data_IF_299293992714
#
_entry.id   IF_299293992714
#
_cell.length_a   1.000
_cell.length_b   1.000
_cell.length_c   1.000
_cell.angle_alpha   90.00
_cell.angle_beta   90.00
_cell.angle_gamma   90.00
#
_symmetry.space_group_name_H-M   'P 1'
#
loop_
_entity.id
_entity.type
_entity.pdbx_description
1 polymer ?
#
# COMPACT_ATOMS: atom_id res chain seq x y z
N UNK A 1 4.02 -27.60 -44.20
CA UNK A 1 5.00 -25.82 -43.65
C UNK A 1 3.91 -25.82 -42.30
N UNK A 2 2.59 -25.51 -42.47
CA UNK A 2 2.04 -24.86 -41.25
C UNK A 2 2.59 -26.01 -39.97
N UNK A 3 2.57 -26.93 -40.43
CA UNK A 3 2.84 -28.35 -38.73
C UNK A 3 4.30 -27.89 -38.48
N UNK A 4 5.04 -27.42 -39.43
CA UNK A 4 6.80 -27.24 -38.79
C UNK A 4 6.70 -25.94 -38.62
N UNK A 5 6.12 -24.72 -39.29
CA UNK A 5 6.17 -23.83 -38.21
C UNK A 5 5.51 -23.39 -37.17
N UNK A 6 4.11 -24.80 -36.92
CA UNK A 6 3.82 -24.36 -35.29
C UNK A 6 4.49 -25.01 -34.50
N UNK A 7 5.58 -26.17 -34.73
CA UNK A 7 6.52 -26.11 -33.46
C UNK A 7 7.51 -25.92 -33.69
N UNK A 8 7.80 -25.09 -34.67
CA UNK A 8 9.25 -23.74 -34.43
C UNK A 8 8.46 -23.05 -33.10
N UNK A 9 7.25 -22.14 -33.71
CA UNK A 9 6.34 -21.44 -32.99
C UNK A 9 6.58 -21.69 -31.63
N UNK A 10 6.71 -22.80 -31.19
CA UNK A 10 6.09 -23.70 -29.49
C UNK A 10 7.47 -24.11 -29.09
N UNK A 11 8.58 -24.09 -29.77
CA UNK A 11 10.01 -24.29 -29.34
C UNK A 11 10.33 -22.84 -28.88
N UNK A 12 10.14 -21.59 -29.42
CA UNK A 12 10.70 -20.04 -29.36
C UNK A 12 9.87 -19.82 -28.06
N UNK A 13 8.29 -20.54 -27.81
CA UNK A 13 8.08 -19.89 -26.49
C UNK A 13 8.77 -20.79 -25.50
N UNK A 14 8.94 -22.36 -25.42
CA UNK A 14 9.69 -23.02 -24.42
C UNK A 14 10.82 -21.88 -23.99
N UNK A 15 11.31 -21.57 -25.30
CA UNK A 15 13.08 -20.81 -25.00
C UNK A 15 12.93 -19.33 -24.28
N UNK A 16 11.99 -18.66 -25.35
CA UNK A 16 10.78 -17.45 -24.30
C UNK A 16 10.68 -17.88 -22.68
N UNK A 17 10.31 -18.41 -22.21
CA UNK A 17 9.81 -19.45 -21.46
C UNK A 17 11.10 -19.63 -20.02
N UNK A 18 12.58 -19.35 -20.20
CA UNK A 18 13.69 -19.30 -19.94
C UNK A 18 14.14 -17.91 -19.50
N UNK A 19 12.99 -17.27 -19.26
CA UNK A 19 13.42 -15.95 -18.19
C UNK A 19 14.42 -16.12 -17.23
N UNK A 20 15.74 -16.12 -16.94
CA UNK A 20 16.38 -15.78 -16.01
C UNK A 20 16.31 -14.61 -15.22
N UNK A 21 15.27 -14.76 -13.97
CA UNK A 21 15.72 -14.21 -12.67
C UNK A 21 16.68 -13.23 -12.90
N UNK A 22 17.12 -12.03 -13.50
CA UNK A 22 17.96 -10.76 -13.34
C UNK A 22 17.05 -10.16 -11.72
N UNK A 23 17.76 -10.93 -10.63
CA UNK A 23 17.45 -10.12 -9.55
C UNK A 23 18.01 -8.55 -9.76
N UNK A 24 17.15 -7.59 -10.56
CA UNK A 24 17.25 -6.40 -10.40
C UNK A 24 16.78 -5.90 -8.14
N UNK A 25 17.85 -5.22 -7.71
CA UNK A 25 17.35 -4.95 -6.67
C UNK A 25 16.00 -4.01 -6.27
N UNK A 26 15.26 -4.68 -4.77
CA UNK A 26 13.71 -4.14 -4.59
C UNK A 26 14.02 -2.40 -4.63
N UNK A 27 12.90 -1.92 -5.73
CA UNK A 27 12.69 -0.55 -6.16
C UNK A 27 11.77 -0.31 -5.48
N UNK A 28 11.81 0.86 -4.23
CA UNK A 28 10.68 1.27 -3.39
C UNK A 28 10.35 2.91 -3.96
N UNK A 29 9.57 3.05 -4.54
CA UNK A 29 9.08 4.83 -4.55
C UNK A 29 8.25 5.23 -3.61
N UNK A 30 8.55 6.56 -3.40
CA UNK A 30 7.75 7.16 -2.52
C UNK A 30 6.04 7.89 -4.45
N UNK A 31 5.07 7.17 -3.52
CA UNK A 31 4.13 7.81 -4.55
C UNK A 31 4.11 9.54 -4.99
N UNK A 32 3.48 10.19 -6.09
CA UNK A 32 3.47 11.59 -5.72
C UNK A 32 2.38 11.98 -5.62
N UNK A 33 1.48 11.27 -4.59
CA UNK A 33 0.30 11.18 -3.78
C UNK A 33 0.18 11.65 -2.71
N UNK A 34 1.26 12.21 -1.87
CA UNK A 34 1.69 13.02 -0.60
C UNK A 34 1.25 14.23 -0.24
N UNK A 35 1.03 14.21 0.51
CA UNK A 35 0.13 15.99 1.58
C UNK A 35 1.13 16.13 2.79
N UNK A 36 1.18 17.60 2.70
CA UNK A 36 1.58 17.96 4.71
C UNK A 36 1.14 18.81 4.93
N UNK A 37 0.98 18.73 6.02
CA UNK A 37 -0.05 19.41 6.99
C UNK A 37 0.32 19.86 8.20
N UNK A 38 -0.41 20.92 9.03
CA UNK A 38 0.09 21.04 10.88
C UNK A 38 -1.37 20.19 11.60
N UNK A 39 -0.67 19.70 12.50
CA UNK A 39 -1.70 19.11 13.39
C UNK A 39 -1.80 20.65 14.28
N UNK A 40 -2.58 20.21 15.53
CA UNK A 40 -3.01 21.15 16.23
C UNK A 40 -1.71 21.13 17.39
N UNK A 41 -1.33 20.19 17.54
CA UNK A 41 0.08 20.52 18.61
C UNK A 41 1.35 20.95 17.82
N UNK A 42 1.04 22.01 16.74
CA UNK A 42 2.24 22.45 15.85
C UNK A 42 2.81 21.88 15.48
N UNK A 43 3.19 20.35 15.20
CA UNK A 43 3.92 19.72 14.49
C UNK A 43 3.59 19.48 12.82
N UNK A 44 5.07 19.35 12.19
CA UNK A 44 4.27 19.29 10.75
C UNK A 44 4.39 17.88 10.62
N UNK A 45 3.28 17.07 9.33
CA UNK A 45 3.33 15.84 9.22
C UNK A 45 2.94 15.91 7.64
N UNK A 46 3.61 14.73 6.97
CA UNK A 46 3.76 14.28 5.76
C UNK A 46 3.11 12.54 5.78
N UNK A 47 2.01 12.64 5.19
CA UNK A 47 1.08 11.37 5.00
C UNK A 47 0.87 10.91 3.41
N UNK A 48 1.26 9.98 3.15
CA UNK A 48 1.98 9.41 1.95
C UNK A 48 2.00 7.68 1.90
N UNK A 49 2.65 7.23 0.32
CA UNK A 49 2.67 5.32 0.25
C UNK A 49 3.67 5.75 -0.64
N UNK A 50 4.35 4.67 -0.09
CA UNK A 50 5.33 4.18 -0.70
C UNK A 50 5.01 2.71 -1.62
N UNK A 51 5.54 2.64 -2.86
CA UNK A 51 5.52 0.86 -3.72
C UNK A 51 6.67 0.39 -4.39
N UNK A 52 6.21 -0.82 -3.56
CA UNK A 52 7.97 -1.37 -4.40
C UNK A 52 7.49 -2.04 -6.05
N UNK A 53 7.86 -1.11 -6.70
CA UNK A 53 7.76 -1.35 -8.06
C UNK A 53 9.34 -2.47 -8.62
N UNK A 54 9.73 -2.90 -7.31
CA UNK A 54 11.00 -3.68 -8.41
C UNK A 54 10.05 -4.84 -7.83
N UNK A 55 11.28 -6.35 -8.66
CA UNK A 55 10.66 -7.52 -8.55
C UNK A 55 10.81 -8.71 -7.64
N UNK A 56 11.95 -7.80 -6.17
CA UNK A 56 11.97 -8.67 -5.11
C UNK A 56 11.12 -8.47 -3.89
N UNK A 57 10.84 -9.15 -2.79
CA UNK A 57 10.88 -8.42 -1.87
C UNK A 57 11.27 -7.64 -0.90
N UNK A 58 10.99 -6.39 -0.34
CA UNK A 58 11.79 -5.34 0.41
C UNK A 58 11.28 -4.98 1.96
N UNK A 59 12.16 -5.09 2.91
CA UNK A 59 11.72 -4.66 4.02
C UNK A 59 12.30 -3.66 4.60
N UNK A 60 11.58 -2.83 5.58
CA UNK A 60 12.32 -1.71 6.54
C UNK A 60 12.05 -0.48 5.26
N UNK A 61 11.05 -0.21 4.93
CA UNK A 61 11.62 0.87 3.90
C UNK A 61 10.86 2.26 5.03
N UNK A 62 12.30 2.92 4.79
CA UNK A 62 12.49 4.04 5.68
C UNK A 62 12.50 4.88 4.82
N UNK A 63 11.57 6.24 5.26
CA UNK A 63 11.56 7.03 4.73
C UNK A 63 11.85 8.51 5.66
N UNK A 64 12.79 9.32 4.45
CA UNK A 64 13.34 10.46 5.21
C UNK A 64 12.42 11.56 4.72
N UNK A 65 11.98 12.92 5.49
CA UNK A 65 11.63 13.58 4.87
C UNK A 65 12.59 14.93 5.26
N UNK A 66 13.11 15.65 4.51
CA UNK A 66 13.83 16.81 4.63
C UNK A 66 12.55 18.03 4.09
N UNK A 67 12.73 19.41 5.11
CA UNK A 67 11.67 19.97 5.11
C UNK A 67 12.62 21.22 4.75
N UNK A 68 11.94 22.28 4.31
CA UNK A 68 12.62 23.03 3.96
C UNK A 68 11.91 24.79 4.39
N UNK A 69 12.50 25.50 4.68
CA UNK A 69 11.98 27.11 5.01
C UNK A 69 11.75 28.04 3.23
N UNK A 70 10.80 29.02 3.65
CA UNK A 70 10.32 29.82 2.30
C UNK A 70 11.99 30.33 1.55
N UNK A 71 12.83 30.28 1.90
CA UNK A 71 14.07 30.83 1.21
C UNK A 71 14.88 29.07 0.96
N UNK A 72 14.65 27.88 1.09
CA UNK A 72 15.07 26.87 0.06
C UNK A 72 15.97 26.50 1.12
N UNK A 73 16.48 27.05 2.69
CA UNK A 73 17.33 26.19 3.72
C UNK A 73 16.43 25.05 3.87
N UNK A 74 17.67 24.00 4.53
CA UNK A 74 17.37 22.87 5.34
C UNK A 74 16.81 23.30 6.68
N UNK A 75 15.41 23.22 7.52
CA UNK A 75 14.84 23.23 8.52
C UNK A 75 15.22 22.27 9.44
N UNK A 76 15.23 21.06 8.99
CA UNK A 76 14.80 20.01 9.75
C UNK A 76 14.85 18.45 8.86
N UNK A 77 14.91 17.76 9.49
CA UNK A 77 14.81 16.37 8.91
C UNK A 77 14.50 15.37 10.10
N UNK A 78 13.13 14.74 9.26
CA UNK A 78 12.29 13.65 10.06
C UNK A 78 12.58 11.79 9.50
N UNK A 79 12.24 11.19 10.07
CA UNK A 79 12.51 9.63 9.71
C UNK A 79 11.65 8.73 9.90
N UNK A 80 11.10 7.75 9.38
CA UNK A 80 10.04 7.09 9.82
C UNK A 80 9.80 5.83 9.23
N UNK A 81 9.21 4.80 9.62
CA UNK A 81 8.76 3.63 8.45
C UNK A 81 7.67 3.86 7.69
N UNK A 82 7.76 2.80 6.35
CA UNK A 82 6.05 2.40 6.24
C UNK A 82 5.29 1.46 7.07
N UNK A 83 4.40 1.49 6.84
CA UNK A 83 3.87 0.70 7.88
C UNK A 83 3.92 -0.56 7.61
N UNK A 84 3.77 -1.43 6.64
CA UNK A 84 3.71 -2.59 6.35
C UNK A 84 5.50 -2.81 6.55
N UNK A 85 6.28 -3.90 6.83
CA UNK A 85 7.56 -4.06 7.40
C UNK A 85 7.99 -5.23 5.95
N UNK A 86 7.12 -5.65 5.20
CA UNK A 86 7.44 -6.45 4.42
C UNK A 86 6.63 -6.23 2.93
N UNK A 87 7.35 -5.29 1.93
CA UNK A 87 6.29 -4.86 0.92
C UNK A 87 6.98 -5.97 -0.47
N UNK A 88 5.64 -6.66 -1.20
CA UNK A 88 5.83 -7.71 -1.84
C UNK A 88 5.91 -6.67 -3.09
N UNK A 89 6.67 -7.71 -4.49
CA UNK A 89 6.66 -6.83 -5.62
C UNK A 89 4.71 -5.98 -5.82
N UNK A 90 4.57 -4.76 -6.74
CA UNK A 90 3.38 -3.94 -6.57
C UNK A 90 2.81 -3.43 -5.57
N UNK A 91 2.98 -3.96 -4.59
CA UNK A 91 2.38 -3.84 -3.41
C UNK A 91 2.50 -2.42 -3.02
N UNK A 92 1.98 -1.25 -2.02
CA UNK A 92 1.80 0.01 -1.42
C UNK A 92 1.94 -0.20 0.24
N UNK A 93 2.34 0.54 0.44
CA UNK A 93 2.61 0.44 2.18
C UNK A 93 1.99 2.12 2.18
N UNK A 94 1.47 2.82 3.47
CA UNK A 94 1.16 4.08 3.64
C UNK A 94 2.53 4.52 4.87
N UNK A 95 2.69 5.81 5.00
CA UNK A 95 2.87 6.09 6.45
C UNK A 95 3.10 7.37 6.58
N UNK A 96 3.50 7.77 7.42
CA UNK A 96 3.57 9.01 7.98
C UNK A 96 4.68 9.70 8.88
N UNK A 97 5.07 10.32 8.16
CA UNK A 97 6.36 11.25 8.89
C UNK A 97 5.99 12.33 9.52
N UNK A 98 6.77 13.04 10.94
CA UNK A 98 6.37 14.05 11.46
C UNK A 98 7.63 14.61 11.62
N UNK A 99 7.06 15.88 11.68
CA UNK A 99 8.73 17.06 12.51
C UNK A 99 7.85 17.75 13.39
N UNK A 100 8.39 16.87 14.82
CA UNK A 100 8.13 17.78 16.21
C UNK A 100 8.83 19.03 16.48
N UNK A 101 9.90 19.32 16.38
CA UNK A 101 11.00 20.50 16.59
C UNK A 101 9.86 21.69 16.23
N UNK A 102 10.85 22.86 16.74
CA UNK A 102 10.35 24.40 16.61
C UNK A 102 10.11 25.25 15.27
N UNK A 103 10.85 24.35 14.24
CA UNK A 103 11.11 24.77 12.89
C UNK A 103 9.85 23.98 11.99
N UNK A 104 9.10 22.79 13.03
CA UNK A 104 8.02 22.72 11.92
C UNK A 104 7.01 24.02 11.34
N UNK A 105 6.96 25.45 12.39
CA UNK A 105 6.31 26.74 12.20
C UNK A 105 6.42 26.93 11.21
N UNK A 106 7.85 27.37 10.21
CA UNK A 106 9.20 26.99 9.36
C UNK A 106 8.35 26.63 8.29
N UNK A 107 8.22 25.49 8.38
CA UNK A 107 7.73 24.57 6.96
C UNK A 107 7.42 25.19 5.82
N UNK A 108 7.70 24.99 4.49
CA UNK A 108 7.10 26.01 3.39
C UNK A 108 6.52 24.70 2.50
N UNK A 109 8.52 23.99 2.58
CA UNK A 109 7.93 22.43 1.36
C UNK A 109 8.71 21.51 2.31
N UNK A 110 8.81 20.48 1.49
CA UNK A 110 9.28 19.30 1.68
C UNK A 110 10.26 18.46 0.87
N UNK A 111 10.57 17.51 0.74
CA UNK A 111 11.58 16.52 -0.41
C UNK A 111 11.39 14.87 0.32
N UNK A 112 10.93 13.93 0.01
CA UNK A 112 10.44 12.66 0.42
C UNK A 112 11.81 11.47 -0.44
N UNK A 113 12.51 11.15 0.15
CA UNK A 113 13.08 9.49 -0.29
C UNK A 113 13.05 8.60 0.60
N UNK A 114 13.40 7.42 0.03
CA UNK A 114 12.77 6.20 0.24
C UNK A 114 14.12 5.49 0.23
N UNK A 115 14.36 4.22 1.10
CA UNK A 115 15.25 2.97 1.23
C UNK A 115 14.93 1.79 2.04
N UNK A 116 15.14 0.77 1.73
CA UNK A 116 14.81 -0.10 1.63
C UNK A 116 15.67 -1.64 1.45
N UNK A 117 15.64 -2.94 2.37
CA UNK A 117 16.55 -3.80 2.36
C UNK A 117 15.81 -5.09 1.43
N UNK A 118 16.65 -5.88 0.40
CA UNK A 118 16.03 -6.75 -0.09
C UNK A 118 15.71 -7.64 1.10
N UNK A 119 14.53 -8.75 1.34
CA UNK A 119 14.32 -9.96 2.32
C UNK A 119 13.77 -10.79 1.36
N UNK A 120 13.95 -12.26 1.62
CA UNK A 120 12.93 -13.31 1.38
C UNK A 120 11.31 -12.73 1.66
N UNK A 121 10.72 -12.73 0.46
CA UNK A 121 9.03 -12.37 0.59
C UNK A 121 8.84 -13.74 1.55
N UNK A 122 7.32 -12.91 2.15
CA UNK A 122 6.02 -13.90 3.45
C UNK A 122 5.00 -13.63 3.00
N UNK A 123 4.74 -15.18 2.72
CA UNK A 123 2.95 -15.48 1.92
C UNK A 123 2.19 -14.85 2.06
N UNK A 124 1.39 -15.04 1.22
CA UNK A 124 -0.14 -14.16 1.63
C UNK A 124 -0.92 -14.77 2.13
N UNK A 125 -1.68 -14.62 3.07
CA UNK A 125 -2.75 -15.15 4.21
C UNK A 125 -3.36 -14.72 4.82
N UNK A 126 -3.43 -13.04 4.86
CA UNK A 126 -4.56 -12.35 4.89
C UNK A 126 -5.95 -11.94 4.13
N UNK A 127 -7.39 -12.06 4.45
CA UNK A 127 -7.90 -11.85 3.43
C UNK A 127 -8.42 -10.80 4.20
N UNK A 128 -9.40 -9.56 3.42
CA UNK A 128 -10.52 -8.39 3.98
C UNK A 128 -11.37 -8.55 3.58
N UNK A 129 -12.48 -9.66 4.13
CA UNK A 129 -13.99 -9.97 3.79
C UNK A 129 -14.73 -9.04 3.54
N UNK A 130 -14.59 -7.72 4.43
CA UNK A 130 -16.02 -6.68 4.01
C UNK A 130 -14.73 -5.46 4.76
N UNK A 131 -15.54 -4.43 4.43
CA UNK A 131 -15.05 -2.97 4.93
C UNK A 131 -16.33 -1.81 4.91
N UNK A 132 -16.24 -0.75 5.67
CA UNK A 132 -16.85 -0.13 5.14
C UNK A 132 -16.79 1.36 6.61
N UNK A 133 -17.03 2.40 6.32
CA UNK A 133 -16.38 3.45 6.89
C UNK A 133 -17.76 4.57 7.36
N UNK A 134 -18.17 5.02 8.23
CA UNK A 134 -18.84 5.84 8.64
C UNK A 134 -18.46 6.79 9.86
N UNK A 135 -18.87 8.46 9.85
CA UNK A 135 -18.46 9.15 10.79
C UNK A 135 -19.07 9.14 11.92
N UNK A 136 -18.52 8.71 13.49
CA UNK A 136 -19.13 8.63 14.72
C UNK A 136 -19.81 9.76 15.00
N UNK A 137 -20.89 10.06 15.31
CA UNK A 137 -21.76 10.89 15.40
C UNK A 137 -21.26 12.09 16.56
N UNK A 138 -20.60 11.40 17.66
CA UNK A 138 -20.01 11.97 18.53
C UNK A 138 -19.03 12.23 18.31
N UNK A 139 -17.76 11.79 18.62
CA UNK A 139 -16.63 12.48 18.51
C UNK A 139 -16.69 13.05 16.82
N UNK A 140 -17.23 12.55 15.71
CA UNK A 140 -16.87 13.38 14.80
C UNK A 140 -16.13 12.44 14.15
N UNK A 141 -15.12 11.65 14.67
CA UNK A 141 -14.21 10.43 14.25
C UNK A 141 -14.73 10.09 12.60
N UNK A 142 -13.88 9.66 11.86
CA UNK A 142 -14.22 8.63 11.23
C UNK A 142 -13.92 7.71 11.49
N UNK A 143 -14.47 6.02 10.90
CA UNK A 143 -14.60 4.89 11.27
C UNK A 143 -14.18 3.95 10.16
N UNK A 144 -13.47 3.14 9.96
CA UNK A 144 -13.63 2.17 8.71
C UNK A 144 -13.41 0.78 9.42
N UNK A 145 -14.21 0.04 9.49
CA UNK A 145 -15.02 -1.29 10.00
C UNK A 145 -14.63 -2.47 9.41
N UNK A 146 -14.29 -3.38 9.78
CA UNK A 146 -14.41 -4.28 8.68
C UNK A 146 -14.17 -5.83 9.50
N UNK A 147 -13.97 -6.65 8.77
CA UNK A 147 -13.76 -7.86 8.97
C UNK A 147 -12.65 -8.76 8.02
N UNK A 148 -11.17 -8.95 8.90
CA UNK A 148 -10.11 -9.23 8.35
C UNK A 148 -9.78 -11.49 8.66
N UNK A 149 -9.63 -12.03 7.60
CA UNK A 149 -9.75 -13.15 7.89
C UNK A 149 -8.17 -14.35 7.46
N UNK A 150 -7.40 -15.28 8.44
CA UNK A 150 -6.64 -15.38 8.04
C UNK A 150 -7.07 -16.83 7.53
N UNK A 151 -6.69 -17.18 6.00
CA UNK A 151 -6.61 -17.59 5.19
C UNK A 151 -5.66 -19.13 5.14
N UNK A 152 -4.45 -19.02 5.53
CA UNK A 152 -3.50 -19.57 5.46
C UNK A 152 -3.65 -20.73 6.62
N UNK A 153 -2.64 -21.53 6.59
CA UNK A 153 -2.13 -23.16 7.18
C UNK A 153 -1.81 -22.96 8.78
N UNK A 154 -1.50 -21.70 9.17
CA UNK A 154 -0.62 -21.38 10.35
C UNK A 154 -1.19 -19.80 10.93
N UNK A 155 -0.90 -19.75 12.45
CA UNK A 155 -1.18 -18.25 13.23
C UNK A 155 -0.93 -17.12 12.88
N UNK A 156 -1.76 -16.11 12.53
CA UNK A 156 -1.13 -14.90 12.36
C UNK A 156 -0.96 -14.32 13.12
N UNK A 157 0.22 -13.77 13.49
CA UNK A 157 0.47 -13.09 15.13
C UNK A 157 0.29 -11.10 15.02
N UNK A 158 0.19 -10.54 15.88
CA UNK A 158 0.28 -9.01 15.89
C UNK A 158 0.05 -8.30 14.25
N UNK A 159 -1.14 -9.47 13.83
CA UNK A 159 -2.02 -8.37 12.50
C UNK A 159 -2.76 -7.23 12.56
N UNK A 160 -2.04 -6.46 11.91
CA UNK A 160 -2.50 -5.32 11.94
C UNK A 160 -3.32 -4.98 10.50
N UNK A 161 -4.03 -3.74 10.74
CA UNK A 161 -4.83 -3.55 9.10
C UNK A 161 -4.75 -1.87 9.36
N UNK A 162 -4.26 -1.26 7.77
CA UNK A 162 -3.71 -0.21 7.78
C UNK A 162 -4.43 0.37 6.30
N UNK A 163 -4.53 1.55 7.21
CA UNK A 163 -5.59 2.38 5.96
C UNK A 163 -4.80 3.79 5.40
N UNK A 164 -5.23 3.96 3.87
CA UNK A 164 -4.50 5.44 3.62
C UNK A 164 -6.07 6.08 3.28
N UNK A 165 -5.99 7.41 3.65
CA UNK A 165 -7.26 8.02 3.13
C UNK A 165 -6.77 9.24 2.25
N UNK A 166 -7.94 8.95 1.44
CA UNK A 166 -7.67 9.81 -0.25
C UNK A 166 -8.74 10.94 -0.41
N UNK A 167 -8.42 12.55 -1.06
CA UNK A 167 -9.04 13.37 -1.15
C UNK A 167 -9.53 12.80 -2.39
N UNK A 168 -10.19 13.70 -3.18
CA UNK A 168 -11.03 13.56 -4.88
C UNK A 168 -10.02 13.52 -5.76
N UNK A 169 -8.68 14.31 -5.77
CA UNK A 169 -8.07 13.91 -6.45
C UNK A 169 -6.79 13.29 -6.32
N UNK A 170 -7.39 11.67 -5.21
CA UNK A 170 -6.00 10.90 -5.20
C UNK A 170 -4.72 11.20 -4.34
N UNK A 171 -4.64 12.37 -3.71
CA UNK A 171 -4.19 12.66 -2.78
C UNK A 171 -4.71 12.04 -1.33
N UNK A 172 -3.27 11.21 -0.52
CA UNK A 172 -3.30 10.86 0.57
C UNK A 172 -3.14 12.03 1.48
N UNK A 173 -4.33 11.92 2.05
CA UNK A 173 -4.48 13.24 3.19
C UNK A 173 -4.25 12.93 4.57
N UNK A 174 -4.51 11.68 5.50
CA UNK A 174 -3.90 10.81 6.12
C UNK A 174 -3.93 9.53 5.76
N UNK A 175 -3.24 9.07 7.26
CA UNK A 175 -2.99 7.55 7.19
C UNK A 175 -3.15 6.92 8.71
N UNK A 176 -3.78 5.94 9.03
CA UNK A 176 -3.93 5.47 10.16
C UNK A 176 -3.71 4.02 10.39
N UNK A 177 -3.96 3.22 11.37
CA UNK A 177 -3.09 1.95 11.39
C UNK A 177 -3.72 1.22 13.08
N UNK A 178 -4.71 0.14 12.77
CA UNK A 178 -4.71 -0.70 14.19
C UNK A 178 -4.05 -2.02 14.15
N UNK A 179 -3.89 -2.59 15.49
CA UNK A 179 -3.64 -3.74 15.51
C UNK A 179 -4.46 -4.35 16.08
N UNK A 180 -5.27 -5.75 15.68
CA UNK A 180 -6.18 -6.87 16.32
C UNK A 180 -5.85 -7.15 17.52
N UNK A 181 -5.93 -6.18 18.56
CA UNK A 181 -5.62 -6.10 20.26
C UNK A 181 -4.72 -7.39 20.73
N UNK A 182 -5.26 -8.12 21.33
CA UNK A 182 -4.19 -9.54 21.69
C UNK A 182 -4.65 -10.75 21.16
N UNK A 183 -5.17 -10.53 20.18
CA UNK A 183 -6.25 -11.78 19.28
C UNK A 183 -5.09 -11.75 17.87
N UNK A 184 -4.31 -13.19 17.97
CA UNK A 184 -3.83 -13.73 16.95
C UNK A 184 -4.78 -14.36 16.17
N UNK A 185 -4.83 -14.81 15.16
CA UNK A 185 -6.33 -15.22 14.05
C UNK A 185 -5.58 -16.91 13.61
N UNK A 186 -6.08 -17.86 14.65
CA UNK A 186 -5.58 -19.34 13.97
C UNK A 186 -6.11 -19.06 12.81
N UNK A 187 -5.64 -20.92 11.97
CA UNK A 187 -6.35 -20.80 10.40
C UNK A 187 -7.85 -20.94 10.31
N UNK A 188 -8.52 -20.01 9.50
CA UNK A 188 -9.65 -20.09 9.46
C UNK A 188 -10.09 -18.95 10.11
N UNK A 189 -9.87 -18.42 11.56
CA UNK A 189 -10.30 -17.37 12.13
C UNK A 189 -10.91 -16.11 11.44
N UNK A 190 -11.56 -15.24 12.08
CA UNK A 190 -11.90 -14.14 11.25
C UNK A 190 -12.16 -12.93 12.70
N UNK A 191 -11.62 -11.67 12.61
CA UNK A 191 -11.68 -10.82 13.61
C UNK A 191 -12.37 -9.69 12.84
N UNK A 192 -12.64 -9.09 13.77
CA UNK A 192 -13.56 -7.57 13.36
C UNK A 192 -12.07 -6.42 13.75
N UNK A 193 -12.07 -5.30 13.08
CA UNK A 193 -11.25 -4.21 12.86
C UNK A 193 -12.39 -3.09 12.70
N UNK A 194 -10.90 -2.04 13.95
CA UNK A 194 -11.93 -0.74 13.40
C UNK A 194 -10.37 0.07 13.56
N UNK A 195 -10.47 1.22 12.15
CA UNK A 195 -9.56 2.12 12.09
C UNK A 195 -9.55 3.44 12.36
N UNK A 196 -9.68 4.63 13.20
CA UNK A 196 -9.79 5.67 13.30
C UNK A 196 -8.97 6.77 13.04
N UNK A 197 -9.32 7.38 12.38
CA UNK A 197 -9.20 8.94 11.97
C UNK A 197 -9.85 9.59 12.65
N UNK A 198 -8.77 10.61 13.35
CA UNK A 198 -9.35 11.80 14.41
C UNK A 198 -9.84 12.67 13.99
N UNK A 199 -11.23 13.18 14.56
CA UNK A 199 -11.95 14.38 14.19
C UNK A 199 -11.13 15.81 14.14
N UNK A 200 -10.01 15.75 15.27
CA UNK A 200 -9.05 16.81 15.82
C UNK A 200 -7.53 16.94 14.59
N UNK A 201 -7.15 16.08 13.89
CA UNK A 201 -6.53 15.90 12.98
C UNK A 201 -7.01 17.27 11.82
N UNK A 202 -8.47 17.26 11.71
CA UNK A 202 -8.84 18.15 10.90
C UNK A 202 -8.92 18.14 9.03
N UNK A 203 -8.29 16.31 9.76
CA UNK A 203 -8.61 15.64 8.15
C UNK A 203 -9.73 14.96 7.34
N UNK A 204 -10.62 14.45 8.38
CA UNK A 204 -11.57 13.82 8.32
C UNK A 204 -12.71 14.64 7.02
N UNK A 205 -12.68 15.46 7.24
CA UNK A 205 -13.65 16.53 6.12
C UNK A 205 -12.95 16.37 4.63
N UNK A 206 -11.51 16.29 4.60
CA UNK A 206 -11.27 15.80 3.21
C UNK A 206 -11.45 14.52 2.47
N UNK A 207 -11.53 13.10 3.52
CA UNK A 207 -11.52 12.20 3.02
C UNK A 207 -12.53 11.85 1.82
N UNK A 208 -12.53 11.26 0.54
CA UNK A 208 -14.16 11.06 -0.06
C UNK A 208 -12.96 9.29 -0.47
N UNK A 209 -12.10 8.68 -0.32
CA UNK A 209 -12.09 7.59 -0.44
C UNK A 209 -10.75 6.72 0.59
N UNK A 210 -11.26 5.47 0.68
CA UNK A 210 -9.76 4.96 1.45
C UNK A 210 -9.58 3.61 0.83
N UNK A 211 -8.34 3.23 1.11
CA UNK A 211 -7.44 2.23 0.70
C UNK A 211 -6.89 1.17 1.79
N UNK A 212 -7.28 -0.45 2.18
CA UNK A 212 -6.71 -1.43 3.06
C UNK A 212 -5.77 -2.15 2.67
N UNK A 213 -4.74 -2.28 3.76
CA UNK A 213 -3.46 -2.75 3.28
C UNK A 213 -3.57 -3.91 4.97
N UNK A 214 -2.96 -5.41 5.05
CA UNK A 214 -3.18 -5.59 6.17
C UNK A 214 -1.41 -6.58 6.22
N UNK A 215 -0.83 -6.75 7.42
CA UNK A 215 -0.02 -7.50 7.94
C UNK A 215 0.19 -8.25 9.25
N UNK A 216 0.73 -9.64 9.00
CA UNK A 216 0.83 -10.11 10.52
C UNK A 216 2.59 -10.19 10.43
N UNK A 217 3.29 -10.97 11.48
CA UNK A 217 4.30 -11.53 11.82
C UNK A 217 4.27 -12.43 10.13
N UNK A 218 3.53 -13.85 9.84
CA UNK A 218 3.84 -14.06 9.17
C UNK A 218 3.34 -14.07 8.02
N UNK A 219 2.29 -13.36 7.65
CA UNK A 219 1.29 -13.13 6.20
C UNK A 219 1.16 -11.88 5.85
N UNK A 220 1.27 -11.64 4.86
CA UNK A 220 0.48 -10.23 3.57
C UNK A 220 -0.67 -10.46 3.50
N UNK A 221 -1.58 -9.32 3.25
CA UNK A 221 -2.25 -9.28 2.75
C UNK A 221 -2.66 -9.67 1.03
N UNK A 222 -4.10 -10.73 0.45
CA UNK A 222 -4.34 -11.54 -0.12
C UNK A 222 -4.36 -10.31 -1.03
N UNK A 223 -4.11 -9.72 -2.39
CA UNK A 223 -4.74 -8.43 -3.12
C UNK A 223 -6.44 -8.75 -3.28
N UNK A 224 -6.85 -7.62 -3.33
CA UNK A 224 -8.39 -8.17 -3.48
C UNK A 224 -8.33 -8.42 -5.35
N UNK A 225 -7.96 -7.72 -6.03
CA UNK A 225 -7.34 -8.51 -7.14
C UNK A 225 -6.03 -9.06 -7.60
N UNK A 226 -5.97 -9.97 -7.59
CA UNK A 226 -4.68 -10.84 -8.38
C UNK A 226 -4.32 -10.00 -9.37
N UNK A 227 -3.19 -9.87 -9.86
CA UNK A 227 -2.65 -9.21 -11.10
C UNK A 227 -3.29 -10.04 -12.71
N UNK A 228 -3.06 -11.47 -12.08
CA UNK A 228 -3.66 -12.59 -12.84
C UNK A 228 -4.91 -12.35 -13.62
N UNK A 229 -5.79 -11.99 -12.34
CA UNK A 229 -7.29 -12.43 -12.94
C UNK A 229 -7.88 -10.86 -14.00
N UNK A 230 -6.85 -9.87 -13.58
CA UNK A 230 -7.21 -8.10 -14.29
C UNK A 230 -6.26 -8.55 -15.52
N UNK A 231 -5.39 -9.22 -15.69
CA UNK A 231 -4.72 -9.62 -17.22
C UNK A 231 -5.54 -10.42 -18.01
N UNK A 232 -6.51 -11.37 -17.53
CA UNK A 232 -6.99 -12.95 -17.95
C UNK A 232 -8.34 -11.61 -18.19
N UNK A 233 -9.33 -11.05 -17.58
CA UNK A 233 -10.20 -10.05 -18.09
C UNK A 233 -10.01 -9.39 -18.95
N UNK A 234 -8.68 -8.66 -18.84
CA UNK A 234 -8.53 -7.96 -20.12
C UNK A 234 -8.25 -9.07 -21.37
N UNK A 235 -7.66 -9.94 -21.51
CA UNK A 235 -7.60 -10.68 -22.93
C UNK A 235 -8.53 -11.12 -23.35
N UNK A 236 -9.58 -11.08 -22.10
CA UNK A 236 -10.87 -12.50 -22.67
C UNK A 236 -11.57 -11.37 -23.56
N UNK A 237 -11.97 -9.73 -22.54
CA UNK A 237 -12.26 -8.55 -23.16
C UNK A 237 -11.63 -7.99 -24.69
N UNK A 238 -10.62 -8.17 -24.78
CA UNK A 238 -9.64 -8.24 -26.27
C UNK A 238 -10.13 -8.94 -27.26
N UNK A 239 -10.27 -10.48 -26.75
CA UNK A 239 -10.51 -11.22 -27.96
C UNK A 239 -11.76 -11.36 -28.15
N UNK A 240 -12.89 -11.01 -27.46
CA UNK A 240 -14.44 -10.58 -27.79
C UNK A 240 -14.73 -9.39 -28.27
N UNK A 241 -13.82 -8.54 -28.32
CA UNK A 241 -13.93 -7.56 -29.54
C UNK A 241 -13.38 -7.58 -30.79
N UNK A 242 -12.20 -8.45 -30.86
CA UNK A 242 -11.54 -8.86 -32.15
C UNK A 242 -12.46 -9.63 -33.12
N UNK A 243 -12.98 -10.69 -32.11
CA UNK A 243 -14.56 -11.24 -33.05
C UNK A 243 -15.88 -10.45 -33.21
N UNK A 244 -16.02 -9.70 -32.39
CA UNK A 244 -17.14 -8.79 -32.94
C UNK A 244 -16.95 -7.76 -34.21
N UNK A 245 -15.30 -7.61 -34.28
CA UNK A 245 -15.19 -6.79 -34.57
C UNK A 245 -14.72 -7.15 -36.87
N UNK A 246 -14.35 -8.38 -36.38
CA UNK A 246 -14.02 -9.36 -38.11
C UNK A 246 -15.39 -9.98 -38.45
N UNK A 247 -16.89 -9.75 -37.78
CA UNK A 247 -17.99 -10.45 -38.25
C UNK A 247 -18.95 -9.12 -38.74
N UNK A 248 -18.50 -8.04 -39.16
CA UNK A 248 -18.38 -6.85 -39.82
C UNK A 248 -17.73 -7.31 -41.22
#
# INVERSE_FOLDING_TARGET
>A
MKRFLLVLVFAVLLFAMRVFEVKASGLVVVLPNHTGWRDALGYYRVSGEVENIGNNAVKDAWITATFYDASGNTIGTAYEHAYLKVLLPGRKSPFEVLLTTAAASQVHHYSLSVVATDTDPIPEGLEILSSSSYIESISGNLIVSGNIKNVASETAHTVKVIAAFYNESGYVVATSCSYLGSQDLGPNETASFDIVLYWNTNRVPLVTAYYLTAESVEYALVPEFPSIAVLSAFLVASLLFAVCTKRI
#
